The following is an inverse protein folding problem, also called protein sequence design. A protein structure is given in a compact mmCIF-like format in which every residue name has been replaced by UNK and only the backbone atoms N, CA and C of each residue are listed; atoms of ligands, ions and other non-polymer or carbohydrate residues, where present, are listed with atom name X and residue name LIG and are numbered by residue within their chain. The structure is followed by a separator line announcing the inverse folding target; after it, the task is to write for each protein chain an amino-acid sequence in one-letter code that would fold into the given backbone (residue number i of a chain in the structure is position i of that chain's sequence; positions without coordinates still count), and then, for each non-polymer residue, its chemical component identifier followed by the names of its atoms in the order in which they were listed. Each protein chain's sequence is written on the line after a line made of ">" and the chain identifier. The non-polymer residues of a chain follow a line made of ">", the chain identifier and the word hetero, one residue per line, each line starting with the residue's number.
data_IF_207630279485
#
_entry.id   IF_207630279485
#
_cell.length_a   1.000
_cell.length_b   1.000
_cell.length_c   1.000
_cell.angle_alpha   90.00
_cell.angle_beta   90.00
_cell.angle_gamma   90.00
#
_symmetry.space_group_name_H-M   'P 1'
#
loop_
_entity.id
_entity.type
_entity.pdbx_description
1 polymer ?
#
# COMPACT_ATOMS: atom_id res chain seq x y z
N UNK A 1 9.94 -61.41 -52.70
CA UNK A 1 10.04 -61.38 -51.48
C UNK A 1 10.42 -59.98 -50.90
N UNK A 2 11.88 -59.70 -50.95
CA UNK A 2 12.81 -59.21 -50.69
C UNK A 2 12.53 -57.63 -51.27
N UNK A 3 12.54 -57.48 -51.94
CA UNK A 3 12.10 -56.43 -52.82
C UNK A 3 10.89 -55.93 -52.55
N UNK A 4 9.90 -56.31 -52.51
CA UNK A 4 8.73 -55.48 -52.11
C UNK A 4 8.39 -55.21 -50.49
N UNK A 5 9.82 -56.18 -49.21
CA UNK A 5 10.06 -55.40 -48.42
C UNK A 5 10.55 -54.25 -47.76
N UNK A 6 11.74 -53.71 -48.99
CA UNK A 6 12.18 -52.85 -49.08
C UNK A 6 11.35 -51.82 -49.75
N UNK A 7 10.34 -52.11 -50.36
CA UNK A 7 9.40 -50.79 -51.03
C UNK A 7 8.38 -50.24 -49.86
N UNK A 8 8.16 -51.86 -49.24
CA UNK A 8 7.34 -51.21 -47.90
C UNK A 8 7.82 -50.31 -47.10
N UNK A 9 8.83 -50.58 -46.66
CA UNK A 9 9.78 -49.75 -45.77
C UNK A 9 10.49 -48.06 -46.02
N UNK A 10 10.41 -48.26 -47.35
CA UNK A 10 10.22 -46.67 -48.17
C UNK A 10 9.31 -46.28 -48.19
N UNK A 11 8.27 -47.02 -48.07
CA UNK A 11 6.98 -45.95 -47.97
C UNK A 11 6.71 -45.53 -46.48
N UNK A 12 7.60 -46.14 -45.57
CA UNK A 12 6.66 -45.94 -44.19
C UNK A 12 7.69 -44.92 -43.89
N UNK A 13 9.12 -45.24 -44.22
CA UNK A 13 9.98 -43.79 -43.95
C UNK A 13 9.06 -42.58 -44.54
N UNK A 14 8.48 -43.06 -45.79
CA UNK A 14 8.25 -41.41 -46.52
C UNK A 14 6.91 -41.08 -45.60
N UNK A 15 5.95 -41.91 -45.32
CA UNK A 15 4.69 -41.36 -44.23
C UNK A 15 5.20 -41.12 -43.40
N UNK A 16 6.33 -41.38 -42.66
CA UNK A 16 6.70 -41.42 -41.15
C UNK A 16 7.48 -39.88 -41.19
N UNK A 17 8.22 -39.25 -42.61
CA UNK A 17 8.70 -38.23 -42.68
C UNK A 17 7.65 -37.17 -43.36
N UNK A 18 6.66 -37.67 -43.79
CA UNK A 18 5.24 -36.42 -43.87
C UNK A 18 4.76 -36.56 -42.88
N UNK A 19 4.54 -37.13 -41.93
CA UNK A 19 3.82 -36.77 -40.91
C UNK A 19 4.89 -36.27 -39.93
N UNK A 20 5.92 -36.10 -39.93
CA UNK A 20 7.24 -35.69 -38.72
C UNK A 20 7.18 -34.18 -39.55
N UNK A 21 7.01 -33.99 -40.84
CA UNK A 21 6.60 -32.55 -41.46
C UNK A 21 5.54 -31.63 -41.05
N UNK A 22 3.84 -32.83 -40.85
CA UNK A 22 3.07 -31.93 -40.62
C UNK A 22 2.64 -31.28 -39.55
N UNK A 23 3.88 -32.33 -38.61
CA UNK A 23 3.93 -31.60 -37.25
C UNK A 23 5.19 -30.36 -37.22
N UNK A 24 6.10 -30.36 -37.86
CA UNK A 24 7.03 -29.56 -37.92
C UNK A 24 6.39 -28.20 -38.66
N UNK A 25 5.08 -28.09 -39.22
CA UNK A 25 4.53 -27.14 -39.84
C UNK A 25 3.08 -26.76 -38.86
N UNK A 26 3.02 -27.08 -37.67
CA UNK A 26 1.95 -26.92 -36.66
C UNK A 26 2.49 -26.31 -35.59
N UNK A 27 3.65 -25.24 -35.38
CA UNK A 27 4.84 -24.64 -34.71
C UNK A 27 4.34 -23.33 -35.36
N UNK A 28 3.24 -22.51 -35.66
CA UNK A 28 3.63 -21.21 -36.60
C UNK A 28 2.33 -20.29 -35.44
N UNK A 29 2.09 -20.94 -34.62
CA UNK A 29 1.91 -19.02 -33.55
C UNK A 29 2.92 -19.32 -33.10
N UNK A 30 3.68 -18.27 -33.08
CA UNK A 30 5.00 -17.72 -32.60
C UNK A 30 4.54 -16.96 -31.10
N UNK A 31 4.73 -17.90 -30.08
CA UNK A 31 4.50 -17.59 -28.60
C UNK A 31 5.78 -16.37 -28.59
N UNK A 32 4.95 -15.11 -28.07
CA UNK A 32 5.80 -13.87 -28.21
C UNK A 32 6.84 -14.65 -27.17
N UNK A 33 8.10 -13.64 -28.00
CA UNK A 33 9.61 -14.05 -27.12
C UNK A 33 9.90 -12.56 -26.56
N UNK A 34 10.15 -13.18 -25.10
CA UNK A 34 10.49 -11.35 -24.23
C UNK A 34 11.34 -11.93 -23.39
N UNK A 35 12.84 -10.82 -23.39
CA UNK A 35 13.97 -10.58 -23.23
C UNK A 35 14.21 -8.99 -22.36
N UNK A 36 14.85 -8.97 -21.14
CA UNK A 36 15.53 -7.96 -20.52
C UNK A 36 16.62 -8.08 -20.45
N UNK A 37 17.29 -6.46 -19.88
CA UNK A 37 18.57 -6.16 -20.16
C UNK A 37 19.24 -6.27 -18.72
N UNK A 38 18.24 -6.04 -18.12
CA UNK A 38 18.94 -6.46 -16.23
C UNK A 38 18.20 -7.76 -15.85
N UNK A 39 18.95 -8.60 -14.89
CA UNK A 39 18.09 -8.96 -14.41
C UNK A 39 18.06 -8.86 -12.86
N UNK A 40 18.74 -7.57 -12.19
CA UNK A 40 19.10 -7.27 -10.99
C UNK A 40 19.18 -5.24 -11.15
N UNK A 41 17.90 -5.39 -9.83
CA UNK A 41 17.92 -4.02 -9.21
C UNK A 41 18.51 -3.36 -8.41
N UNK A 42 18.92 -2.68 -7.78
CA UNK A 42 19.56 -1.95 -6.90
C UNK A 42 18.33 -1.13 -6.09
N UNK A 43 17.40 -1.35 -5.26
CA UNK A 43 16.30 -0.22 -5.19
C UNK A 43 15.52 0.66 -5.85
N UNK A 44 15.24 -0.19 -6.87
CA UNK A 44 14.72 0.17 -8.15
C UNK A 44 15.30 0.84 -9.21
N UNK A 45 14.74 1.19 -10.49
CA UNK A 45 15.23 1.49 -11.81
C UNK A 45 14.82 1.33 -12.82
N UNK A 46 15.27 1.55 -14.41
CA UNK A 46 14.71 1.40 -15.79
C UNK A 46 15.27 -0.19 -16.38
N UNK A 47 14.20 -0.99 -16.37
CA UNK A 47 14.04 -1.51 -16.79
C UNK A 47 13.81 -1.96 -18.52
N UNK A 48 14.46 -2.32 -19.44
CA UNK A 48 14.41 -2.24 -21.12
C UNK A 48 13.53 -3.48 -21.37
N UNK A 49 12.61 -3.70 -22.09
CA UNK A 49 11.69 -5.05 -22.19
C UNK A 49 11.94 -5.08 -23.75
N UNK A 50 12.41 -6.15 -24.32
CA UNK A 50 12.02 -6.31 -25.90
C UNK A 50 11.34 -7.47 -25.83
N UNK A 51 10.96 -7.94 -27.34
CA UNK A 51 10.67 -9.22 -27.74
C UNK A 51 9.95 -8.67 -29.17
N UNK A 52 9.76 -9.84 -29.60
CA UNK A 52 8.77 -10.20 -30.78
C UNK A 52 7.06 -10.94 -30.62
N UNK A 53 6.14 -10.13 -31.45
CA UNK A 53 4.83 -10.77 -30.75
C UNK A 53 4.69 -11.37 -32.45
N UNK A 54 3.25 -11.86 -32.95
CA UNK A 54 2.75 -11.76 -34.13
C UNK A 54 2.45 -10.44 -34.78
N UNK A 55 2.93 -10.22 -36.13
CA UNK A 55 2.35 -8.96 -36.77
C UNK A 55 0.86 -8.40 -36.70
N UNK A 56 0.71 -7.13 -35.80
CA UNK A 56 -0.92 -6.86 -36.42
C UNK A 56 -1.60 -6.72 -34.59
N UNK A 57 -0.65 -7.53 -33.72
CA UNK A 57 -1.44 -7.19 -32.18
C UNK A 57 -0.96 -6.53 -31.59
N UNK A 58 -2.12 -6.18 -30.19
CA UNK A 58 -1.33 -5.23 -29.71
C UNK A 58 -0.53 -6.20 -28.27
N UNK A 59 0.19 -5.24 -27.78
CA UNK A 59 0.84 -6.03 -26.58
C UNK A 59 0.62 -5.07 -24.90
N UNK A 60 0.84 -6.15 -24.10
CA UNK A 60 0.64 -5.41 -22.80
C UNK A 60 1.73 -6.19 -22.03
N UNK A 61 2.08 -5.38 -21.06
CA UNK A 61 2.88 -6.22 -19.80
C UNK A 61 2.33 -6.16 -19.19
N UNK A 62 2.31 -7.41 -18.10
CA UNK A 62 1.89 -7.77 -16.99
C UNK A 62 2.89 -7.70 -15.73
N UNK A 63 3.07 -6.84 -15.11
CA UNK A 63 4.35 -7.16 -14.30
C UNK A 63 3.93 -7.17 -12.42
N UNK A 64 4.20 -8.24 -11.85
CA UNK A 64 4.13 -8.64 -10.61
C UNK A 64 5.10 -8.85 -9.92
N UNK A 65 5.34 -8.57 -8.05
CA UNK A 65 6.08 -9.52 -7.51
C UNK A 65 5.94 -10.44 -7.31
N UNK A 66 7.13 -11.82 -7.46
CA UNK A 66 6.84 -12.79 -6.92
C UNK A 66 6.26 -12.89 -5.47
N UNK A 67 6.85 -12.54 -4.63
CA UNK A 67 5.63 -12.45 -3.29
C UNK A 67 4.70 -12.12 -2.46
N UNK A 68 3.74 -12.58 -3.05
CA UNK A 68 2.37 -12.79 -2.76
C UNK A 68 1.95 -11.68 -1.53
N UNK A 69 2.33 -12.07 -0.62
CA UNK A 69 2.21 -11.70 0.96
C UNK A 69 1.85 -10.32 1.81
N UNK A 70 1.22 -9.88 0.52
CA UNK A 70 0.76 -8.55 1.11
C UNK A 70 -0.81 -8.48 1.65
N UNK A 71 -1.33 -7.91 2.41
CA UNK A 71 -2.91 -7.43 2.62
C UNK A 71 -3.07 -6.91 1.74
N UNK A 72 -4.42 -7.02 1.97
CA UNK A 72 -5.54 -5.81 0.65
C UNK A 72 -7.31 -6.16 1.52
N UNK A 73 -7.56 -4.98 1.73
CA UNK A 73 -8.81 -4.71 2.18
C UNK A 73 -9.68 -4.03 2.11
N UNK A 74 -10.72 -4.18 1.79
CA UNK A 74 -11.91 -3.59 1.36
C UNK A 74 -13.23 -3.71 2.22
N UNK A 75 -13.58 -2.67 2.82
CA UNK A 75 -15.10 -2.52 3.75
C UNK A 75 -16.56 -1.88 2.15
N UNK A 76 -17.15 -2.73 2.25
CA UNK A 76 -18.25 -2.66 1.25
C UNK A 76 -19.73 -2.49 2.61
N UNK A 77 -19.80 -0.63 2.50
CA UNK A 77 -20.78 -0.25 3.04
C UNK A 77 -21.97 0.57 2.23
N UNK A 78 -21.33 -0.22 0.71
CA UNK A 78 -22.52 0.79 -0.39
C UNK A 78 -23.80 0.35 -0.41
N UNK A 79 -25.31 0.85 -0.16
CA UNK A 79 -26.51 0.17 0.06
C UNK A 79 -26.35 -0.71 -1.40
N UNK A 80 -27.09 -1.76 -1.44
CA UNK A 80 -27.05 -2.75 -2.47
C UNK A 80 -28.60 -2.37 -3.22
N UNK A 81 -28.33 -1.04 -4.60
CA UNK A 81 -29.25 -0.83 -5.16
C UNK A 81 -30.56 -2.28 -5.16
N UNK A 82 -30.25 -3.63 -5.95
CA UNK A 82 -31.72 -4.25 -5.58
C UNK A 82 -32.28 -4.93 -4.23
N UNK A 83 -31.66 -4.99 -3.26
CA UNK A 83 -32.28 -4.98 -1.98
C UNK A 83 -32.09 -4.46 -0.98
N UNK A 84 -31.94 -3.00 -0.91
CA UNK A 84 -31.61 -1.99 0.09
C UNK A 84 -31.10 -1.72 1.07
N UNK A 85 -30.65 -2.66 1.40
CA UNK A 85 -30.21 -3.38 2.78
C UNK A 85 -28.44 -3.29 2.90
N UNK A 86 -28.06 -2.73 3.52
CA UNK A 86 -26.17 -2.73 3.43
C UNK A 86 -25.34 -3.41 3.79
N UNK A 87 -24.79 -4.17 3.17
CA UNK A 87 -24.04 -5.10 3.56
C UNK A 87 -23.43 -5.81 4.46
N UNK A 88 -22.80 -5.02 4.78
CA UNK A 88 -21.69 -4.45 5.80
C UNK A 88 -20.66 -5.72 5.80
N UNK A 89 -20.09 -5.91 4.52
CA UNK A 89 -19.12 -7.17 3.86
C UNK A 89 -17.72 -6.37 3.93
N UNK A 90 -16.91 -7.53 4.59
CA UNK A 90 -15.50 -6.86 4.61
C UNK A 90 -14.77 -8.08 3.80
N UNK A 91 -14.12 -7.71 2.83
CA UNK A 91 -13.55 -8.09 1.74
C UNK A 91 -11.72 -8.29 2.20
N UNK A 92 -11.12 -9.32 2.55
CA UNK A 92 -9.77 -9.20 2.72
C UNK A 92 -9.00 -10.18 1.52
N UNK A 93 -7.93 -10.15 1.25
CA UNK A 93 -6.48 -10.91 0.67
C UNK A 93 -5.35 -11.37 1.19
N UNK A 94 -4.83 -12.45 1.15
CA UNK A 94 -3.70 -12.64 2.10
C UNK A 94 -2.55 -12.81 0.39
N UNK A 95 -2.90 -12.77 -0.57
CA UNK A 95 -1.90 -12.77 -1.74
C UNK A 95 -1.97 -12.42 -2.60
N UNK A 96 -1.98 -10.67 -2.28
CA UNK A 96 -1.71 -9.47 -3.16
C UNK A 96 -0.12 -9.25 -3.46
N UNK A 97 0.41 -9.43 -4.85
CA UNK A 97 1.64 -8.84 -4.70
C UNK A 97 1.94 -7.72 -4.23
N UNK A 98 3.21 -7.26 -3.95
CA UNK A 98 3.31 -6.51 -3.48
C UNK A 98 3.72 -5.12 -3.90
N UNK A 99 3.99 -5.54 -5.50
CA UNK A 99 3.90 -4.55 -6.58
C UNK A 99 2.86 -5.41 -7.79
N UNK A 100 2.34 -4.56 -8.83
CA UNK A 100 1.62 -4.76 -9.46
C UNK A 100 1.22 -4.04 -10.74
N UNK A 101 1.61 -4.30 -12.07
CA UNK A 101 1.79 -2.58 -12.87
C UNK A 101 0.99 -3.69 -14.30
N UNK A 102 0.00 -3.17 -15.31
CA UNK A 102 -0.08 -3.42 -16.39
C UNK A 102 0.81 -2.27 -17.26
N UNK A 103 1.43 -2.56 -17.95
CA UNK A 103 1.81 -1.24 -19.11
C UNK A 103 1.24 -1.78 -20.70
N UNK A 104 0.21 -0.76 -20.72
CA UNK A 104 -0.31 -1.07 -22.48
C UNK A 104 0.42 -0.11 -23.48
N UNK A 105 0.52 -0.02 -24.68
CA UNK A 105 0.63 0.31 -26.05
C UNK A 105 0.83 2.39 -25.47
N UNK A 106 1.76 2.93 -25.85
CA UNK A 106 1.74 4.62 -25.91
C UNK A 106 0.67 4.95 -26.62
N UNK A 107 -0.15 4.70 -27.51
CA UNK A 107 -1.68 4.82 -28.23
C UNK A 107 -2.70 5.04 -27.03
N UNK A 108 -2.62 4.26 -26.03
CA UNK A 108 -3.55 4.77 -24.90
C UNK A 108 -3.14 5.84 -23.72
N UNK A 109 -1.86 6.33 -24.00
CA UNK A 109 -1.53 7.27 -22.83
C UNK A 109 -2.76 8.11 -23.01
N UNK A 110 -3.17 8.80 -23.89
CA UNK A 110 -4.47 10.13 -23.12
C UNK A 110 -5.30 9.44 -22.57
N UNK A 111 -5.88 7.93 -22.52
CA UNK A 111 -7.33 7.75 -21.66
C UNK A 111 -6.51 7.25 -20.71
N UNK A 112 -5.21 6.99 -19.78
CA UNK A 112 -4.57 6.69 -18.95
C UNK A 112 -4.92 8.18 -18.47
N UNK A 113 -4.48 9.75 -18.78
CA UNK A 113 -4.65 10.79 -18.56
C UNK A 113 -5.91 11.24 -18.21
N UNK A 114 -6.46 11.26 -18.89
CA UNK A 114 -8.53 10.86 -18.72
C UNK A 114 -8.83 10.54 -17.70
N UNK A 115 -8.24 9.62 -17.16
CA UNK A 115 -8.65 8.78 -15.84
C UNK A 115 -8.04 9.05 -15.05
N UNK A 116 -7.20 9.54 -15.38
CA UNK A 116 -6.09 10.49 -14.08
C UNK A 116 -7.02 11.56 -13.69
N UNK A 117 -7.83 12.21 -14.15
CA UNK A 117 -7.74 13.91 -13.90
C UNK A 117 -9.39 13.30 -13.35
N UNK A 118 -10.06 11.93 -13.71
CA UNK A 118 -11.41 11.55 -12.63
C UNK A 118 -10.96 11.18 -11.59
N UNK A 119 -9.94 11.06 -11.19
CA UNK A 119 -9.45 11.89 -9.97
C UNK A 119 -9.86 10.16 -8.66
N UNK A 120 -10.69 10.24 -7.86
CA UNK A 120 -11.41 9.49 -6.71
C UNK A 120 -12.25 8.85 -7.37
N UNK A 121 -13.38 9.07 -8.38
CA UNK A 121 -14.38 8.44 -9.03
C UNK A 121 -13.78 7.21 -10.00
N UNK A 122 -12.68 6.85 -10.32
CA UNK A 122 -12.34 5.81 -11.39
C UNK A 122 -12.53 4.79 -10.90
N UNK A 123 -12.96 3.90 -11.71
CA UNK A 123 -13.26 2.00 -12.11
C UNK A 123 -11.73 1.56 -12.22
N UNK A 124 -11.00 0.27 -11.76
CA UNK A 124 -9.99 -0.09 -11.99
C UNK A 124 -10.69 -1.24 -13.14
N UNK A 125 -11.96 -1.49 -13.13
CA UNK A 125 -12.57 -2.65 -14.03
C UNK A 125 -13.00 -1.72 -15.15
N UNK A 126 -13.17 -0.64 -15.51
CA UNK A 126 -13.82 0.48 -16.38
C UNK A 126 -12.50 0.44 -17.03
N UNK A 127 -11.62 0.97 -16.21
CA UNK A 127 -10.22 1.55 -16.98
C UNK A 127 -9.44 0.07 -17.82
N UNK A 128 -9.54 -0.93 -17.05
CA UNK A 128 -9.36 -2.16 -17.72
C UNK A 128 -9.65 -2.22 -19.38
N UNK A 129 -10.87 -2.11 -19.08
CA UNK A 129 -11.82 -2.44 -20.24
C UNK A 129 -11.77 -1.66 -21.40
N UNK A 130 -11.71 -0.23 -20.69
CA UNK A 130 -11.55 0.94 -21.93
C UNK A 130 -10.31 0.55 -22.68
N UNK A 131 -9.21 -0.07 -22.21
CA UNK A 131 -7.42 0.02 -22.57
C UNK A 131 -7.60 -1.37 -23.24
N UNK A 132 -8.52 -2.20 -23.76
CA UNK A 132 -8.53 -3.30 -23.83
C UNK A 132 -7.58 -4.31 -23.13
N UNK A 133 -7.12 -3.93 -21.81
CA UNK A 133 -6.42 -4.93 -21.01
C UNK A 133 -6.68 -5.80 -20.39
N UNK A 134 -7.86 -6.63 -20.71
CA UNK A 134 -8.59 -7.57 -19.91
C UNK A 134 -7.95 -9.31 -19.28
N UNK A 135 -6.62 -9.03 -20.90
CA UNK A 135 -6.22 -10.34 -20.85
C UNK A 135 -5.26 -10.21 -20.09
N UNK A 136 -4.66 -9.04 -19.94
CA UNK A 136 -3.48 -8.98 -19.10
C UNK A 136 -3.57 -9.18 -17.33
N UNK A 137 -5.28 -8.81 -17.11
CA UNK A 137 -5.22 -8.67 -15.84
C UNK A 137 -5.57 -10.38 -15.09
N UNK A 138 -4.17 -10.86 -14.61
CA UNK A 138 -4.08 -12.59 -14.75
C UNK A 138 -4.18 -12.48 -13.42
N UNK A 139 -2.98 -12.17 -12.35
CA UNK A 139 -2.61 -12.35 -11.17
C UNK A 139 -3.39 -12.06 -10.13
N UNK A 140 -3.71 -11.38 -10.06
CA UNK A 140 -4.81 -10.14 -9.22
C UNK A 140 -6.69 -11.03 -8.99
N UNK A 141 -6.68 -11.65 -10.18
CA UNK A 141 -7.82 -12.41 -10.92
C UNK A 141 -7.74 -13.82 -10.07
N UNK A 142 -6.73 -14.19 -9.36
CA UNK A 142 -6.83 -15.59 -9.20
C UNK A 142 -6.43 -15.55 -7.66
N UNK A 143 -6.31 -14.12 -7.13
CA UNK A 143 -6.24 -14.28 -5.84
C UNK A 143 -7.31 -15.04 -4.53
N UNK A 144 -7.20 -15.73 -3.93
CA UNK A 144 -8.06 -15.82 -2.70
C UNK A 144 -8.89 -15.12 -2.28
N UNK A 145 -10.16 -14.60 -2.34
CA UNK A 145 -10.60 -13.33 -0.88
C UNK A 145 -11.32 -14.22 -0.28
N UNK A 146 -11.44 -13.72 0.53
CA UNK A 146 -12.05 -13.81 2.07
C UNK A 146 -13.28 -12.67 2.08
N UNK A 147 -14.44 -13.37 2.98
CA UNK A 147 -15.49 -12.34 3.00
C UNK A 147 -16.34 -12.43 4.83
N UNK A 148 -15.74 -11.57 5.23
CA UNK A 148 -16.55 -11.66 6.56
C UNK A 148 -17.64 -10.35 6.32
N UNK A 149 -18.67 -10.84 7.13
CA UNK A 149 -20.22 -10.50 7.68
C UNK A 149 -19.68 -9.65 8.23
N UNK A 150 -19.18 -8.54 9.06
CA UNK A 150 -19.18 -7.39 9.43
C UNK A 150 -20.42 -7.06 10.53
N UNK A 151 -20.70 -7.09 11.94
CA UNK A 151 -21.57 -6.18 12.45
C UNK A 151 -21.03 -4.80 13.34
N UNK A 152 -22.17 -3.94 13.38
CA UNK A 152 -21.62 -2.36 13.92
C UNK A 152 -21.00 -2.81 15.53
N UNK A 153 -21.84 -3.87 15.75
CA UNK A 153 -20.47 -4.10 16.91
C UNK A 153 -19.43 -5.18 17.11
N UNK A 154 -19.37 -6.27 16.22
CA UNK A 154 -17.95 -7.37 15.60
C UNK A 154 -17.05 -5.93 15.54
N UNK A 155 -17.24 -5.12 14.80
CA UNK A 155 -16.22 -3.82 14.50
C UNK A 155 -15.66 -2.79 15.98
N UNK A 156 -16.48 -3.02 16.74
CA UNK A 156 -16.14 -2.39 18.30
C UNK A 156 -15.21 -2.89 18.90
N UNK A 157 -15.28 -4.05 18.95
CA UNK A 157 -14.90 -5.03 19.93
C UNK A 157 -13.23 -5.73 19.06
N UNK A 158 -13.40 -5.08 17.65
CA UNK A 158 -12.24 -5.70 17.13
C UNK A 158 -12.21 -7.13 16.33
N UNK A 159 -13.45 -7.54 16.71
CA UNK A 159 -14.43 -8.55 15.70
C UNK A 159 -14.51 -8.95 13.92
N UNK A 160 -13.63 -9.52 13.22
CA UNK A 160 -13.97 -9.55 11.69
C UNK A 160 -15.31 -9.92 11.32
N UNK A 161 -15.92 -10.44 12.45
CA UNK A 161 -17.31 -11.09 11.93
C UNK A 161 -17.50 -12.54 11.40
N UNK A 162 -18.20 -12.50 10.84
CA UNK A 162 -18.57 -14.22 10.58
C UNK A 162 -17.89 -14.44 9.30
N UNK A 163 -17.13 -15.35 8.92
CA UNK A 163 -16.63 -16.13 7.96
C UNK A 163 -17.81 -16.43 6.34
N UNK A 164 -18.09 -15.51 5.41
CA UNK A 164 -18.94 -16.28 4.39
C UNK A 164 -18.35 -16.94 3.57
N UNK A 165 -18.93 -18.03 3.21
CA UNK A 165 -18.44 -19.05 2.46
C UNK A 165 -17.78 -18.33 1.14
N UNK A 166 -16.76 -19.50 -0.07
CA UNK A 166 -16.11 -19.16 -0.75
C UNK A 166 -17.26 -18.27 -2.33
N UNK A 167 -16.56 -17.43 -2.93
CA UNK A 167 -17.09 -16.87 -3.80
C UNK A 167 -17.21 -17.23 -5.21
N UNK A 168 -17.72 -17.33 -6.13
CA UNK A 168 -17.88 -17.86 -7.73
C UNK A 168 -16.51 -16.67 -8.33
N UNK A 169 -15.36 -17.54 -8.84
CA UNK A 169 -14.41 -17.26 -9.78
C UNK A 169 -14.54 -15.47 -10.27
N UNK A 170 -15.92 -15.82 -11.34
CA UNK A 170 -16.42 -14.20 -11.70
C UNK A 170 -16.26 -13.20 -10.83
N UNK A 171 -17.35 -13.11 -9.63
CA UNK A 171 -17.36 -12.84 -8.76
C UNK A 171 -16.06 -12.13 -8.03
N UNK A 172 -15.32 -12.95 -7.78
CA UNK A 172 -13.65 -12.95 -6.74
C UNK A 172 -12.85 -12.18 -8.13
N UNK A 173 -13.06 -12.10 -8.94
CA UNK A 173 -12.03 -11.56 -9.95
C UNK A 173 -12.67 -10.31 -9.84
N UNK A 174 -14.14 -9.82 -9.94
CA UNK A 174 -14.74 -8.44 -9.90
C UNK A 174 -14.31 -7.67 -8.45
N UNK A 175 -14.27 -8.22 -7.07
CA UNK A 175 -13.72 -8.13 -6.22
C UNK A 175 -12.01 -7.39 -6.11
N UNK A 176 -11.34 -8.95 -6.44
CA UNK A 176 -10.06 -8.40 -6.88
C UNK A 176 -9.67 -6.67 -7.50
N UNK A 177 -10.53 -6.59 -8.54
CA UNK A 177 -10.41 -5.23 -9.35
C UNK A 177 -10.36 -4.05 -8.07
N UNK A 178 -11.49 -4.43 -7.23
CA UNK A 178 -12.10 -3.28 -6.14
C UNK A 178 -10.44 -3.15 -4.97
N UNK A 179 -10.14 -4.24 -4.60
CA UNK A 179 -8.93 -4.94 -3.91
C UNK A 179 -7.79 -4.18 -4.04
N UNK A 180 -6.92 -4.09 -5.53
CA UNK A 180 -6.04 -3.47 -6.11
C UNK A 180 -6.23 -2.01 -6.43
N UNK A 181 -7.64 -1.36 -6.46
CA UNK A 181 -8.01 -0.19 -6.31
C UNK A 181 -7.62 0.31 -4.76
N UNK A 182 -8.00 -0.24 -3.75
CA UNK A 182 -8.24 -0.27 -2.51
C UNK A 182 -6.87 -0.51 -1.64
N UNK A 183 -5.95 -0.91 -2.29
CA UNK A 183 -4.87 -1.51 -2.03
C UNK A 183 -3.85 -0.29 -2.78
N UNK A 184 -3.64 0.75 -3.93
CA UNK A 184 -2.60 1.19 -4.68
C UNK A 184 -2.97 2.61 -5.17
N UNK A 185 -4.66 2.54 -4.83
CA UNK A 185 -5.03 4.05 -5.24
C UNK A 185 -5.38 5.54 -6.20
N UNK A 186 -4.01 4.93 -6.61
CA UNK A 186 -3.31 5.54 -7.42
C UNK A 186 -3.46 4.77 -8.88
N UNK A 187 -3.62 5.32 -9.86
CA UNK A 187 -3.68 5.05 -11.32
C UNK A 187 -2.31 4.74 -12.15
N UNK A 188 -1.56 5.64 -11.83
CA UNK A 188 0.09 5.40 -11.84
C UNK A 188 0.88 4.62 -11.60
N UNK A 189 0.32 3.34 -10.12
CA UNK A 189 0.76 2.63 -9.64
C UNK A 189 0.79 1.41 -9.92
N UNK A 190 -0.47 1.51 -10.92
CA UNK A 190 -1.18 -0.27 -11.02
C UNK A 190 -1.38 -0.31 -13.25
N UNK A 191 -1.30 1.24 -13.60
CA UNK A 191 -1.20 1.33 -14.99
C UNK A 191 -0.42 2.36 -15.73
N UNK A 192 -0.06 2.19 -16.49
CA UNK A 192 1.52 2.80 -17.13
C UNK A 192 1.43 2.61 -19.05
N UNK A 193 1.62 3.75 -19.69
CA UNK A 193 1.94 3.52 -20.85
C UNK A 193 2.92 4.16 -22.02
N UNK A 194 3.84 2.65 -21.64
CA UNK A 194 5.39 2.63 -21.79
C UNK A 194 5.80 1.83 -23.02
N UNK A 195 4.80 0.70 -23.64
CA UNK A 195 4.97 -0.28 -24.80
C UNK A 195 4.85 0.56 -25.90
N UNK A 196 5.93 0.30 -26.71
CA UNK A 196 6.07 0.80 -28.28
C UNK A 196 6.31 -0.47 -29.16
N UNK A 197 4.74 -0.72 -30.16
CA UNK A 197 5.13 -1.63 -31.05
C UNK A 197 5.23 -1.11 -32.14
N UNK A 198 6.41 -1.79 -32.85
CA UNK A 198 6.63 -1.17 -34.34
C UNK A 198 5.86 -2.29 -35.25
N UNK A 199 5.60 -1.84 -36.51
CA UNK A 199 4.99 -2.62 -37.05
C UNK A 199 5.38 -3.61 -38.04
N UNK A 200 6.52 -4.17 -37.53
CA UNK A 200 7.01 -5.54 -37.81
C UNK A 200 6.77 -6.48 -36.83
N UNK A 201 5.78 -6.53 -35.58
CA UNK A 201 5.90 -7.09 -34.28
C UNK A 201 6.61 -7.05 -33.15
N UNK A 202 7.76 -5.86 -33.31
CA UNK A 202 8.52 -6.04 -32.46
C UNK A 202 7.97 -5.16 -31.47
N UNK A 203 8.11 -5.27 -30.34
CA UNK A 203 7.83 -4.66 -29.27
C UNK A 203 8.94 -3.83 -28.17
N UNK A 204 9.26 -2.74 -27.77
CA UNK A 204 9.96 -2.49 -26.98
C UNK A 204 9.36 -1.40 -25.44
N UNK A 205 9.94 -1.34 -24.26
CA UNK A 205 9.09 -1.02 -23.03
C UNK A 205 10.40 -0.51 -22.24
N UNK A 206 10.23 0.77 -21.98
CA UNK A 206 11.42 1.36 -20.99
C UNK A 206 10.26 1.22 -19.53
N UNK A 207 10.51 -0.08 -18.74
CA UNK A 207 10.02 -0.12 -17.53
C UNK A 207 10.67 0.48 -16.73
N UNK A 208 10.05 1.36 -16.01
CA UNK A 208 10.71 1.95 -14.54
C UNK A 208 9.81 1.77 -13.02
N UNK A 209 10.64 1.14 -12.36
CA UNK A 209 10.51 0.45 -11.30
C UNK A 209 10.76 1.44 -10.16
N UNK A 210 10.09 2.17 -9.61
CA UNK A 210 10.10 3.06 -8.43
C UNK A 210 11.02 2.59 -7.25
N UNK A 211 11.75 3.41 -6.92
CA UNK A 211 12.51 3.14 -5.28
C UNK A 211 11.07 2.85 -4.30
N UNK A 212 12.22 2.04 -3.12
CA UNK A 212 11.53 1.54 -2.23
C UNK A 212 10.42 0.55 -2.66
N UNK A 213 10.65 -0.26 -3.48
CA UNK A 213 9.39 -1.56 -3.60
C UNK A 213 9.87 -2.58 -2.75
N UNK A 214 9.03 -3.71 -3.01
CA UNK A 214 9.63 -5.10 -2.15
C UNK A 214 10.52 -5.92 -2.65
N UNK A 215 11.84 -6.25 -1.77
CA UNK A 215 13.42 -6.97 -2.22
C UNK A 215 12.59 -8.56 -2.53
N UNK A 216 12.82 -9.30 -3.59
CA UNK A 216 13.02 -10.51 -3.97
C UNK A 216 12.51 -10.21 -5.42
N UNK A 217 12.26 -11.60 -6.63
CA UNK A 217 12.06 -11.40 -7.36
C UNK A 217 10.66 -10.85 -7.88
N UNK A 218 10.33 -10.51 -9.11
CA UNK A 218 9.74 -9.56 -10.24
C UNK A 218 9.16 -10.43 -11.45
N UNK A 219 8.49 -10.82 -11.75
CA UNK A 219 8.45 -11.49 -13.38
C UNK A 219 7.14 -10.84 -14.31
N UNK A 220 7.91 -10.87 -15.45
CA UNK A 220 7.29 -9.82 -16.48
C UNK A 220 6.91 -10.68 -17.79
N UNK A 221 5.51 -10.94 -18.14
CA UNK A 221 5.08 -11.59 -19.06
C UNK A 221 4.35 -10.41 -20.25
N UNK A 222 4.38 -10.96 -21.31
CA UNK A 222 3.86 -10.19 -22.27
C UNK A 222 2.72 -10.87 -22.58
N UNK A 223 1.87 -10.71 -22.86
CA UNK A 223 0.33 -10.76 -23.26
C UNK A 223 -0.17 -9.75 -24.13
N UNK A 224 -0.98 -10.80 -25.51
CA UNK A 224 -1.57 -10.01 -26.64
C UNK A 224 -2.97 -9.95 -26.40
N UNK A 225 -3.61 -9.42 -27.51
CA UNK A 225 -5.11 -9.41 -27.55
C UNK A 225 -5.82 -10.84 -27.30
N UNK A 226 -5.24 -11.54 -28.29
CA UNK A 226 -5.79 -13.05 -28.11
C UNK A 226 -5.34 -14.16 -26.89
N UNK A 227 -4.78 -13.66 -25.74
CA UNK A 227 -4.78 -14.33 -24.13
C UNK A 227 -3.51 -14.98 -24.72
N UNK A 228 -2.43 -14.75 -25.66
CA UNK A 228 -1.63 -15.79 -25.74
C UNK A 228 -0.94 -15.09 -24.75
N UNK A 229 0.50 -15.92 -23.98
CA UNK A 229 1.91 -14.97 -22.92
C UNK A 229 2.13 -15.67 -23.82
N UNK A 230 3.62 -15.10 -23.13
CA UNK A 230 5.03 -15.33 -23.39
C UNK A 230 5.44 -15.76 -21.98
N UNK A 231 6.93 -16.85 -22.26
CA UNK A 231 7.22 -17.40 -21.04
C UNK A 231 7.51 -16.07 -19.92
N UNK A 232 7.56 -16.27 -18.59
CA UNK A 232 7.90 -15.19 -17.85
C UNK A 232 9.50 -14.59 -17.59
N UNK A 233 9.90 -13.77 -18.13
CA UNK A 233 11.22 -13.30 -17.43
C UNK A 233 11.43 -12.68 -16.09
N UNK A 234 12.67 -13.34 -15.38
CA UNK A 234 12.59 -12.65 -13.89
C UNK A 234 13.46 -12.13 -14.07
N UNK A 235 13.49 -10.85 -12.42
CA UNK A 235 14.47 -9.70 -12.09
C UNK A 235 14.28 -9.70 -10.70
N UNK A 236 15.07 -9.58 -10.51
CA UNK A 236 15.41 -9.51 -8.59
C UNK A 236 15.42 -8.13 -8.21
N UNK A 237 14.95 -7.52 -7.11
CA UNK A 237 15.18 -6.32 -7.12
C UNK A 237 15.77 -6.67 -5.07
N UNK A 238 17.08 -6.10 -4.81
CA UNK A 238 17.43 -5.99 -3.82
C UNK A 238 17.77 -4.74 -3.49
N UNK A 239 17.76 -4.77 -1.50
CA UNK A 239 17.67 -3.78 -1.18
C UNK A 239 18.69 -4.10 0.23
N UNK A 240 19.70 -3.08 0.54
CA UNK A 240 20.68 -3.24 1.43
C UNK A 240 20.42 -2.02 2.59
N UNK A 241 20.91 -2.42 3.64
CA UNK A 241 21.16 -1.39 4.81
C UNK A 241 21.71 -0.30 5.12
N UNK A 242 21.21 0.84 5.32
CA UNK A 242 20.25 1.12 6.18
C UNK A 242 18.73 1.33 5.70
N UNK A 243 18.56 1.02 4.54
CA UNK A 243 16.80 0.59 3.84
C UNK A 243 16.39 -0.78 3.80
N UNK A 244 15.15 -0.10 4.63
CA UNK A 244 14.37 -1.72 5.14
C UNK A 244 13.10 -1.73 4.44
N UNK A 245 12.55 -2.23 4.08
CA UNK A 245 11.55 -2.73 3.22
C UNK A 245 10.15 -2.92 4.25
N UNK A 246 9.29 -2.17 4.50
CA UNK A 246 8.01 -2.08 5.40
C UNK A 246 7.19 -3.00 4.58
N UNK A 247 6.91 -4.02 5.38
CA UNK A 247 5.78 -4.70 4.41
C UNK A 247 4.32 -4.74 4.41
N UNK A 248 4.27 -3.98 5.73
CA UNK A 248 2.85 -3.52 5.97
C UNK A 248 2.77 -1.99 4.93
N UNK A 249 3.59 -0.97 5.13
CA UNK A 249 3.48 0.07 4.34
C UNK A 249 3.46 -0.20 2.90
N UNK A 250 4.03 -0.88 2.24
CA UNK A 250 4.40 -0.99 1.07
C UNK A 250 5.42 -0.16 0.67
N UNK A 251 6.46 0.08 1.72
CA UNK A 251 7.29 0.83 0.67
C UNK A 251 8.50 0.47 1.95
N UNK A 252 9.94 0.63 0.70
CA UNK A 252 11.52 0.59 1.78
C UNK A 252 11.79 2.09 2.45
N UNK A 253 12.26 2.27 3.51
CA UNK A 253 12.46 3.35 3.85
C UNK A 253 13.89 3.44 5.02
N UNK A 254 14.48 4.36 4.75
CA UNK A 254 15.80 4.31 5.61
C UNK A 254 15.71 4.53 6.99
N UNK A 255 15.34 3.28 7.91
CA UNK A 255 15.14 3.87 9.01
C UNK A 255 15.57 4.58 10.21
N UNK A 256 16.65 5.09 9.85
CA UNK A 256 17.31 5.79 10.71
C UNK A 256 16.52 7.30 11.10
N UNK A 257 16.44 7.47 10.25
CA UNK A 257 15.25 9.18 9.76
C UNK A 257 14.00 9.10 10.74
N UNK A 258 13.20 8.07 10.26
CA UNK A 258 11.55 8.12 11.35
C UNK A 258 12.37 7.48 12.59
N UNK A 259 14.04 7.23 12.98
CA UNK A 259 13.82 6.83 14.54
C UNK A 259 14.58 8.23 15.08
N UNK A 260 15.62 8.92 14.69
CA UNK A 260 15.71 10.02 14.97
C UNK A 260 14.95 10.94 15.59
N UNK A 261 13.46 11.04 14.32
CA UNK A 261 12.39 12.27 14.58
C UNK A 261 11.34 11.57 15.97
N UNK A 262 11.24 10.04 15.61
CA UNK A 262 10.76 9.66 17.12
C UNK A 262 11.21 9.60 17.89
N UNK A 263 12.59 9.91 18.43
CA UNK A 263 13.03 9.94 19.45
C UNK A 263 12.95 11.26 19.82
N UNK A 264 13.75 12.35 19.52
CA UNK A 264 13.61 13.95 19.24
C UNK A 264 11.86 13.88 19.83
N UNK A 265 10.87 13.95 19.07
CA UNK A 265 9.36 14.10 19.21
C UNK A 265 8.87 13.62 20.71
N UNK A 266 9.38 12.20 21.25
CA UNK A 266 9.02 11.02 22.15
C UNK A 266 9.87 12.00 23.37
N UNK A 267 10.46 12.84 23.47
CA UNK A 267 11.13 12.86 24.46
C UNK A 267 10.82 14.34 24.46
N UNK A 268 10.86 15.53 23.97
CA UNK A 268 9.70 16.68 24.17
C UNK A 268 8.17 16.25 24.14
N UNK A 269 7.71 15.04 24.17
CA UNK A 269 6.51 14.50 24.11
C UNK A 269 5.95 14.64 25.55
N UNK A 270 6.80 13.31 26.29
CA UNK A 270 7.37 13.33 27.12
C UNK A 270 7.15 14.69 28.32
N UNK A 271 8.30 15.69 28.21
CA UNK A 271 8.79 16.66 29.04
C UNK A 271 7.06 17.53 28.51
N UNK A 272 6.43 17.65 27.87
CA UNK A 272 5.14 18.15 27.69
C UNK A 272 3.89 18.05 28.04
N UNK A 273 4.07 16.23 28.53
CA UNK A 273 2.85 15.62 29.17
C UNK A 273 1.75 14.92 27.66
N UNK A 274 2.46 15.83 26.69
CA UNK A 274 1.02 15.36 25.62
C UNK A 274 1.35 14.11 24.91
N UNK A 275 2.59 13.28 25.30
CA UNK A 275 2.89 11.93 24.26
C UNK A 275 3.56 12.01 23.36
N UNK A 276 3.44 13.23 22.53
CA UNK A 276 4.19 13.71 21.24
C UNK A 276 3.77 12.97 19.88
N UNK A 277 2.28 11.66 19.90
CA UNK A 277 1.86 11.47 19.04
C UNK A 277 0.53 12.09 17.76
N UNK A 278 0.33 13.51 18.74
CA UNK A 278 -0.13 14.59 17.59
C UNK A 278 0.57 15.47 17.08
N UNK A 279 2.27 15.36 17.14
CA UNK A 279 3.34 15.46 16.67
C UNK A 279 3.24 14.94 15.50
N UNK A 280 3.63 13.62 15.79
CA UNK A 280 4.72 12.68 15.32
C UNK A 280 3.83 11.74 14.11
N UNK A 281 2.35 11.81 14.12
CA UNK A 281 1.76 11.46 12.92
C UNK A 281 1.83 12.48 12.19
N UNK A 282 1.48 13.82 12.08
CA UNK A 282 1.74 14.99 10.70
C UNK A 282 3.09 14.56 10.05
N UNK A 283 4.02 14.87 11.18
CA UNK A 283 5.66 15.10 10.85
C UNK A 283 5.74 13.36 9.77
N UNK A 284 4.94 12.23 10.22
CA UNK A 284 6.07 11.05 9.82
C UNK A 284 5.01 11.16 8.49
N UNK A 285 3.37 11.05 8.10
CA UNK A 285 2.66 11.52 7.06
C UNK A 285 3.78 12.24 5.95
N UNK A 286 4.02 13.46 6.46
CA UNK A 286 4.40 14.17 5.63
C UNK A 286 5.98 14.20 5.16
N UNK A 287 6.74 13.95 5.75
CA UNK A 287 7.89 13.37 5.84
C UNK A 287 7.86 12.08 4.55
N UNK A 288 7.39 11.44 5.09
CA UNK A 288 7.58 10.08 4.41
C UNK A 288 6.59 9.56 3.84
N UNK A 289 6.79 8.39 2.91
CA UNK A 289 5.52 8.64 1.64
C UNK A 289 5.14 7.10 2.59
N UNK A 290 4.56 6.78 3.80
CA UNK A 290 4.19 5.96 4.61
C UNK A 290 2.25 6.44 4.68
N UNK A 291 1.69 5.09 4.87
CA UNK A 291 0.18 4.96 4.87
C UNK A 291 0.00 5.56 5.89
N UNK A 292 -1.15 6.52 6.20
CA UNK A 292 -1.60 6.59 7.10
C UNK A 292 -2.32 6.11 8.38
N UNK A 293 -3.24 5.07 7.82
CA UNK A 293 -3.15 4.05 8.79
C UNK A 293 -2.31 3.26 9.57
N UNK A 294 -1.09 3.21 8.64
CA UNK A 294 0.31 2.51 9.45
C UNK A 294 0.83 2.95 9.97
N UNK A 295 1.07 4.51 10.22
CA UNK A 295 1.48 5.49 10.93
C UNK A 295 0.36 5.98 12.31
N UNK A 296 -0.67 6.04 12.02
CA UNK A 296 -1.31 5.92 13.45
C UNK A 296 -1.30 4.76 13.93
N UNK A 297 -1.79 3.53 13.67
CA UNK A 297 -1.17 2.29 14.53
C UNK A 297 0.70 2.27 14.75
N UNK A 298 1.38 2.73 13.76
CA UNK A 298 2.26 2.51 15.04
C UNK A 298 2.70 3.66 16.09
N UNK A 299 1.96 4.67 16.06
CA UNK A 299 2.29 6.06 16.62
C UNK A 299 1.68 5.33 18.33
N UNK A 300 0.55 4.89 17.95
CA UNK A 300 -0.39 4.69 19.17
C UNK A 300 0.55 3.38 20.53
N UNK A 301 1.25 2.53 20.00
CA UNK A 301 1.85 2.06 20.80
C UNK A 301 3.27 3.22 21.68
N UNK A 302 3.76 3.69 20.62
CA UNK A 302 4.93 4.62 21.24
C UNK A 302 4.17 5.45 21.99
N UNK A 303 2.84 5.90 22.04
CA UNK A 303 2.33 6.94 22.69
C UNK A 303 1.80 6.08 24.14
N UNK A 304 1.70 5.36 24.11
CA UNK A 304 1.09 4.40 25.46
C UNK A 304 2.78 4.08 26.41
N UNK A 305 4.06 3.65 25.50
CA UNK A 305 5.00 3.26 26.52
C UNK A 305 5.49 4.61 26.66
N UNK A 306 5.42 5.93 25.77
CA UNK A 306 5.74 6.97 26.35
C UNK A 306 5.23 8.08 27.50
N UNK A 307 4.04 7.70 27.84
CA UNK A 307 3.08 8.12 28.69
C UNK A 307 3.25 7.06 29.77
N UNK A 308 3.43 5.61 29.54
CA UNK A 308 3.47 4.88 30.69
C UNK A 308 4.89 4.77 31.54
N UNK A 309 6.09 5.54 30.52
CA UNK A 309 7.44 5.91 31.60
C UNK A 309 7.11 7.19 32.23
N UNK A 310 6.53 8.42 31.28
CA UNK A 310 6.09 9.40 32.47
C UNK A 310 5.63 9.12 33.31
N UNK A 311 4.50 8.52 33.55
CA UNK A 311 4.09 8.46 34.97
C UNK A 311 4.77 7.60 35.52
N UNK A 312 5.23 6.60 35.33
CA UNK A 312 6.54 5.93 36.28
C UNK A 312 7.38 7.29 36.89
N UNK A 313 8.04 8.28 35.94
CA UNK A 313 9.03 8.86 36.28
C UNK A 313 8.80 10.05 37.22
N UNK A 314 7.13 10.73 36.93
CA UNK A 314 6.79 11.22 37.72
C UNK A 314 5.84 11.09 39.11
N UNK A 315 5.83 9.66 39.26
CA UNK A 315 5.13 9.13 40.26
C UNK A 315 6.10 8.93 41.19
N UNK A 316 7.49 8.59 40.74
CA UNK A 316 8.96 8.70 41.96
C UNK A 316 8.85 9.79 42.42
N UNK A 317 8.98 10.76 41.88
CA UNK A 317 9.47 12.45 42.57
C UNK A 317 7.92 13.12 42.95
N UNK A 318 6.74 11.77 43.23
CA UNK A 318 5.35 12.15 43.73
C UNK A 318 4.50 13.49 43.04
N UNK A 319 5.09 14.02 41.58
CA UNK A 319 3.80 14.86 41.39
C UNK A 319 3.11 15.46 40.95
N UNK A 320 2.55 13.26 41.10
CA UNK A 320 1.45 13.15 39.98
C UNK A 320 0.16 13.33 41.21
N UNK A 321 -0.98 14.11 41.12
CA UNK A 321 -2.31 13.91 41.65
C UNK A 321 -2.89 12.66 41.14
N UNK A 322 -2.99 11.82 41.66
CA UNK A 322 -4.04 10.44 41.18
C UNK A 322 -5.52 10.41 41.35
N UNK A 323 -5.97 11.48 42.18
CA UNK A 323 -7.50 11.82 41.96
C UNK A 323 -8.01 12.39 40.47
N UNK A 324 -6.80 13.56 40.33
CA UNK A 324 -7.34 14.38 39.31
C UNK A 324 -7.07 13.53 37.98
N UNK A 325 -5.58 12.52 38.17
CA UNK A 325 -5.07 12.42 36.81
C UNK A 325 -5.96 10.96 36.48
N UNK A 326 -7.23 10.25 37.42
CA UNK A 326 -7.88 8.93 36.81
C UNK A 326 -9.31 9.79 36.10
N UNK A 327 -9.78 10.82 37.11
CA UNK A 327 -10.65 11.57 36.58
C UNK A 327 -10.52 11.63 35.43
N UNK A 328 -9.66 12.81 35.31
CA UNK A 328 -9.25 13.01 33.70
C UNK A 328 -8.85 11.95 33.03
N UNK A 329 -8.45 11.15 32.79
CA UNK A 329 -8.29 9.27 32.61
C UNK A 329 -9.22 9.00 31.51
N UNK A 330 -10.32 9.27 33.16
CA UNK A 330 -11.57 8.40 32.36
C UNK A 330 -12.16 9.19 31.50
N UNK A 331 -12.08 10.42 31.62
CA UNK A 331 -12.65 11.63 30.76
C UNK A 331 -12.83 11.46 29.43
N UNK A 332 -11.03 11.05 29.24
CA UNK A 332 -10.19 10.56 28.24
C UNK A 332 -10.66 9.63 27.77
N UNK A 333 -10.92 8.79 28.11
CA UNK A 333 -11.55 7.28 27.34
C UNK A 333 -12.49 7.07 27.04
N UNK A 334 -13.39 7.92 27.64
CA UNK A 334 -14.61 8.29 26.64
C UNK A 334 -14.41 8.97 25.45
N UNK A 335 -13.93 9.99 25.74
CA UNK A 335 -13.64 10.54 24.26
C UNK A 335 -12.99 9.69 23.28
N UNK A 336 -12.36 8.84 23.85
CA UNK A 336 -11.67 8.40 22.83
C UNK A 336 -12.42 6.89 22.24
N UNK A 337 -13.38 6.27 22.92
CA UNK A 337 -14.46 5.39 22.64
C UNK A 337 -15.43 6.13 21.59
N UNK A 338 -16.01 7.41 22.03
CA UNK A 338 -16.91 8.42 21.08
C UNK A 338 -15.96 9.16 19.72
N UNK A 339 -14.64 9.45 20.26
CA UNK A 339 -13.85 10.25 18.79
C UNK A 339 -14.11 9.30 17.41
N UNK A 340 -13.56 7.86 17.23
CA UNK A 340 -13.81 7.03 15.80
C UNK A 340 -15.21 7.35 15.40
N UNK A 341 -16.50 7.09 16.49
CA UNK A 341 -17.54 7.06 16.18
C UNK A 341 -17.50 8.79 15.16
N UNK A 342 -17.40 9.79 15.95
CA UNK A 342 -17.66 10.95 15.24
C UNK A 342 -17.24 10.84 14.16
N UNK A 343 -15.58 10.79 13.67
CA UNK A 343 -15.02 10.64 12.48
C UNK A 343 -15.49 9.39 11.35
N UNK A 344 -16.51 9.10 11.95
CA UNK A 344 -17.17 8.22 10.73
C UNK A 344 -17.97 8.85 10.19
N UNK A 345 -18.46 9.97 10.53
CA UNK A 345 -18.95 11.12 9.89
C UNK A 345 -18.78 12.05 9.02
N UNK A 346 -17.61 12.46 9.10
CA UNK A 346 -16.38 12.78 8.17
C UNK A 346 -15.99 12.63 7.14
N UNK A 347 -15.76 12.70 6.44
CA UNK A 347 -14.64 12.58 5.45
C UNK A 347 -13.08 12.72 5.67
N UNK A 348 -11.81 11.72 5.04
CA UNK A 348 -10.88 12.31 5.61
C UNK A 348 -10.11 13.27 5.07
N UNK A 349 -10.54 14.39 4.28
CA UNK A 349 -10.36 15.43 4.00
C UNK A 349 -11.28 16.39 4.72
N UNK A 350 -12.03 16.07 5.28
CA UNK A 350 -12.41 17.41 5.98
C UNK A 350 -12.12 17.22 7.21
N UNK A 351 -11.37 16.04 7.99
CA UNK A 351 -10.52 15.72 9.42
C UNK A 351 -9.34 16.32 9.05
N UNK A 352 -8.61 16.19 7.96
CA UNK A 352 -7.22 16.71 7.79
C UNK A 352 -7.21 18.27 7.79
N UNK A 353 -8.70 18.76 7.25
CA UNK A 353 -8.78 20.31 7.45
C UNK A 353 -9.05 21.11 9.02
N UNK A 354 -9.96 20.34 9.08
CA UNK A 354 -9.81 20.53 10.53
C UNK A 354 -8.98 20.36 11.60
N UNK A 355 -8.40 19.17 11.43
CA UNK A 355 -7.32 18.76 12.35
C UNK A 355 -5.86 19.86 12.12
N UNK A 356 -5.72 20.31 10.69
CA UNK A 356 -4.91 21.46 10.83
C UNK A 356 -5.24 22.53 11.19
N UNK A 357 -6.28 22.94 10.82
CA UNK A 357 -6.94 24.48 12.08
C UNK A 357 -6.97 24.39 13.57
N UNK A 358 -6.67 23.16 14.03
CA UNK A 358 -6.97 22.99 15.62
C UNK A 358 -5.14 23.13 15.78
N UNK A 359 -4.87 22.39 14.93
CA UNK A 359 -2.79 22.48 15.15
C UNK A 359 -2.37 23.80 14.78
N UNK A 360 -3.17 24.79 14.00
CA UNK A 360 -2.48 25.86 13.67
C UNK A 360 -3.19 27.25 15.12
N UNK A 361 -4.39 26.94 15.23
CA UNK A 361 -4.95 27.22 16.90
C UNK A 361 -3.45 26.84 17.61
N UNK A 362 -3.61 26.18 18.38
CA UNK A 362 -2.84 25.21 19.14
C UNK A 362 -1.47 26.18 19.42
N UNK A 363 -1.14 26.34 18.26
CA UNK A 363 0.33 26.61 17.92
C UNK A 363 0.65 27.92 18.14
N UNK A 364 -0.75 28.57 17.96
CA UNK A 364 -0.61 30.30 18.07
C UNK A 364 -1.05 30.71 19.53
N UNK A 365 -1.81 29.93 20.00
CA UNK A 365 -1.82 29.90 21.61
C UNK A 365 -0.87 29.52 22.37
N UNK A 366 -0.07 28.24 22.31
CA UNK A 366 0.93 27.98 22.81
C UNK A 366 2.23 29.28 22.34
N UNK A 367 2.43 29.88 21.26
CA UNK A 367 3.28 30.33 20.91
C UNK A 367 2.52 32.33 21.80
N UNK A 368 1.69 32.65 21.68
CA UNK A 368 1.04 33.63 22.71
C UNK A 368 1.06 33.55 24.12
N UNK A 369 1.09 32.44 24.86
CA UNK A 369 1.83 31.88 26.19
C UNK A 369 2.94 31.81 26.16
N UNK A 370 4.06 31.96 25.23
CA UNK A 370 5.26 31.53 25.19
C UNK A 370 5.70 33.48 25.38
N UNK A 371 4.92 34.46 24.71
CA UNK A 371 5.31 35.99 24.75
C UNK A 371 5.23 36.27 25.88
N UNK A 372 6.16 37.23 26.31
CA UNK A 372 6.70 37.93 27.76
C UNK A 372 5.70 39.06 28.39
N UNK A 373 4.89 39.16 27.52
CA UNK A 373 3.97 39.74 27.85
C UNK A 373 2.57 39.08 28.94
N UNK A 374 2.40 38.12 28.07
CA UNK A 374 1.99 36.78 29.32
C UNK A 374 1.91 36.43 30.40
N UNK A 375 3.54 35.90 30.30
CA UNK A 375 3.89 35.37 31.90
C UNK A 375 4.10 36.36 32.73
N UNK A 376 4.55 37.66 32.12
CA UNK A 376 4.31 39.31 33.20
C UNK A 376 2.83 38.93 33.77
N UNK A 377 1.56 38.45 33.38
CA UNK A 377 0.64 38.84 33.78
C UNK A 377 -0.40 37.92 34.73
N UNK A 378 0.18 37.19 34.32
CA UNK A 378 -0.49 35.64 34.91
C UNK A 378 0.31 35.73 36.58
N UNK A 379 -0.35 35.53 37.48
CA UNK A 379 0.73 35.73 39.06
C UNK A 379 0.38 33.98 39.20
N UNK A 380 -0.60 33.24 38.71
CA UNK A 380 -0.58 31.82 39.00
C UNK A 380 1.06 31.01 38.17
N UNK A 381 1.14 31.17 37.35
CA UNK A 381 2.03 30.80 36.70
C UNK A 381 3.21 31.18 36.98
N UNK A 382 3.93 32.62 37.42
CA UNK A 382 4.81 33.00 38.44
C UNK A 382 4.74 32.10 39.71
N UNK A 383 3.76 31.96 40.33
CA UNK A 383 3.91 30.79 41.85
C UNK A 383 4.31 29.66 41.42
N UNK A 384 3.94 28.93 39.86
CA UNK A 384 4.29 27.49 39.76
C UNK A 384 5.66 27.41 39.23
N UNK A 385 6.30 28.61 38.53
CA UNK A 385 7.77 28.98 38.19
C UNK A 385 8.37 28.92 39.72
N UNK A 386 8.16 29.84 40.61
CA UNK A 386 8.89 30.05 42.27
C UNK A 386 8.96 28.46 42.32
N UNK A 387 7.51 28.05 42.96
CA UNK A 387 7.61 27.30 43.68
C UNK A 387 8.27 25.60 42.92
N UNK A 388 8.59 25.44 41.67
CA UNK A 388 8.99 24.67 40.70
C UNK A 388 10.85 24.68 40.82
N UNK A 389 11.25 26.16 40.60
CA UNK A 389 12.60 26.66 40.94
C UNK A 389 13.21 26.30 42.13
N UNK A 390 12.75 26.80 43.62
CA UNK A 390 12.17 26.23 44.89
C UNK A 390 12.21 24.92 45.14
N UNK A 391 11.46 23.61 44.87
CA UNK A 391 11.50 22.27 44.92
C UNK A 391 13.15 22.08 44.05
N UNK A 392 13.35 21.97 42.88
CA UNK A 392 14.62 21.76 41.82
C UNK A 392 15.52 22.51 42.82
N UNK A 393 15.65 23.48 43.94
CA UNK A 393 16.86 23.89 44.25
C UNK A 393 17.44 23.13 45.77
N UNK A 394 15.83 22.68 46.61
CA UNK A 394 16.10 21.80 47.58
C UNK A 394 16.40 20.29 46.96
N UNK A 395 15.91 19.58 45.67
CA UNK A 395 16.54 18.71 45.38
C UNK A 395 18.21 18.37 44.95
N UNK A 396 18.43 19.95 44.63
CA UNK A 396 19.59 19.34 43.68
C UNK A 396 21.01 19.95 45.28
N UNK A 397 20.50 20.50 46.32
CA UNK A 397 21.03 20.84 47.53
C UNK A 397 21.16 19.27 48.43
N UNK A 398 19.85 18.45 47.93
CA UNK A 398 20.20 17.09 48.84
C UNK A 398 21.02 15.93 47.99
N UNK A 399 21.84 16.40 47.26
CA UNK A 399 22.22 15.48 45.94
C UNK A 399 23.71 16.21 46.38
N UNK A 400 23.95 16.93 46.80
CA UNK A 400 25.27 17.13 47.32
C UNK A 400 24.98 16.61 48.77
#
# INVERSE_FOLDING_TARGET
>A
MKEKLKLLRMLFVLMVCLLLSSVAFAQDQAAPSLQIDKTLLKNGGVIKVTGKVPAGQQVYLEVWAADKGVRASMFDSKKDPKTGVVPYVFYQTYDMPAYYKIFVPVDKADKIAELKKAGKKWSYSEAIKELGAEAAYNVPAKMKTDRYKATLMASVIGSRGKLLEPMDDKENKKRSMQLVKARFREIDKVLGAEVTVSPDGAFSADIKIREGLAPGKYNIVAVTDNKVKSAPAVFENSISFPMLYLKTAGTSQNILWPFLICLVISIFGVLMGAGGGFILNPILVSLFPLPHTVVAGTVTPTVLFSQGSGIYNYSKIKFINWKLGIAIGCSMLLGAFIGPKLTELITLDQFKFAFGWILLVLAGLMYWQTTAGYLAKNKKEQAILKEFKKRAEEAAKAKQ
#
